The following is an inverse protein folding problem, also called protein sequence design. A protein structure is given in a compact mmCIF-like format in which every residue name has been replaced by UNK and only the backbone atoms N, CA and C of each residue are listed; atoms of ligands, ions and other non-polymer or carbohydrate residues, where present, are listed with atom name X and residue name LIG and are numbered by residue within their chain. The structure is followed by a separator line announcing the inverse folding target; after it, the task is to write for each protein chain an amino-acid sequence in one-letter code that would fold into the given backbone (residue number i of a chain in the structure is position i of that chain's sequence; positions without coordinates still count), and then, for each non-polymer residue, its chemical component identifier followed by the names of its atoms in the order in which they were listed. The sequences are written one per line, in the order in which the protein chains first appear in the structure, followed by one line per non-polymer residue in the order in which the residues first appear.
data_IF_888930209401
#
_entry.id   IF_888930209401
#
_cell.length_a   1.000
_cell.length_b   1.000
_cell.length_c   1.000
_cell.angle_alpha   90.00
_cell.angle_beta   90.00
_cell.angle_gamma   90.00
#
_symmetry.space_group_name_H-M   'P 1'
#
loop_
_entity.id
_entity.type
_entity.pdbx_description
1 polymer ?
#
# COMPACT_ATOMS: atom_id res chain seq x y z
N UNK A 1 -2.00 10.81 0.34
CA UNK A 1 -2.00 9.26 0.99
C UNK A 1 -1.00 8.84 0.57
N UNK A 2 -0.98 7.77 1.63
CA UNK A 2 0.56 6.75 1.65
C UNK A 2 0.10 5.51 0.63
N UNK A 3 -1.05 5.28 0.47
CA UNK A 3 -1.60 4.03 0.07
C UNK A 3 -1.04 4.12 -1.95
N UNK A 4 -0.87 5.80 -2.23
CA UNK A 4 -0.34 5.87 -3.48
C UNK A 4 1.01 5.55 -3.78
N UNK A 5 1.89 5.28 -2.92
CA UNK A 5 3.11 5.37 -2.66
C UNK A 5 3.10 3.70 -4.11
N UNK A 6 4.26 3.42 -4.64
CA UNK A 6 4.51 2.80 -5.46
C UNK A 6 5.09 0.99 -4.24
N UNK A 7 5.65 1.26 -3.62
CA UNK A 7 5.61 -0.10 -2.77
C UNK A 7 6.50 0.46 -0.74
N UNK A 8 5.05 -0.20 -0.23
CA UNK A 8 4.93 0.40 1.30
C UNK A 8 5.57 -1.12 2.07
N UNK A 9 6.67 -0.26 2.83
CA UNK A 9 7.34 -1.33 4.18
C UNK A 9 6.80 -0.84 5.28
N UNK A 10 6.28 -1.19 6.59
CA UNK A 10 6.04 -0.57 7.48
C UNK A 10 6.37 -1.81 8.47
N UNK A 11 6.60 -0.87 9.79
CA UNK A 11 7.22 -1.14 11.25
C UNK A 11 5.99 -1.82 12.16
N UNK A 12 6.29 -2.70 13.12
CA UNK A 12 4.90 -3.59 13.91
C UNK A 12 4.14 -2.24 14.25
N UNK A 13 4.89 -1.39 14.60
CA UNK A 13 3.91 -0.35 15.49
C UNK A 13 3.04 0.51 14.40
N UNK A 14 3.00 0.44 13.32
CA UNK A 14 2.14 1.16 12.11
C UNK A 14 0.82 0.65 12.09
N UNK A 15 0.38 1.55 12.00
CA UNK A 15 -1.82 1.00 11.50
C UNK A 15 -1.99 1.38 10.00
N UNK A 16 -3.04 1.22 9.25
CA UNK A 16 -3.40 1.87 8.39
C UNK A 16 -5.31 2.00 8.46
N UNK A 17 -5.81 2.75 8.30
CA UNK A 17 -7.56 3.45 7.82
C UNK A 17 -7.22 4.21 7.56
N UNK A 18 -8.73 4.15 7.03
CA UNK A 18 -9.74 5.41 6.65
C UNK A 18 -10.62 6.19 7.86
N UNK A 19 -9.78 6.53 9.32
CA UNK A 19 -11.12 7.22 9.92
C UNK A 19 -12.35 7.83 8.95
N UNK A 20 -12.05 9.18 8.58
CA UNK A 20 -12.81 9.77 7.96
C UNK A 20 -13.91 8.54 7.23
N UNK A 21 -13.56 7.81 6.57
CA UNK A 21 -15.04 7.04 6.30
C UNK A 21 -16.04 6.74 6.74
N UNK A 22 -15.69 6.82 8.25
CA UNK A 22 -16.83 6.62 9.21
C UNK A 22 -17.28 7.83 9.49
N UNK A 23 -16.94 9.55 9.73
CA UNK A 23 -17.26 10.33 9.56
C UNK A 23 -17.88 11.02 8.51
N UNK A 24 -17.13 11.31 7.57
CA UNK A 24 -17.24 12.45 6.57
C UNK A 24 -17.55 11.27 5.17
N UNK A 25 -17.60 10.35 4.90
CA UNK A 25 -18.11 9.71 4.25
C UNK A 25 -17.03 9.20 2.91
N UNK A 26 -17.56 8.69 1.97
CA UNK A 26 -16.31 7.93 1.14
C UNK A 26 -14.84 8.46 0.84
N UNK A 27 -13.69 7.91 1.03
CA UNK A 27 -12.74 8.21 0.92
C UNK A 27 -12.08 8.48 -0.96
N UNK A 28 -11.03 10.00 -1.01
CA UNK A 28 -10.82 10.63 -2.30
C UNK A 28 -10.78 9.19 -3.47
N UNK A 29 -9.86 8.26 -2.95
CA UNK A 29 -8.90 7.50 -4.06
C UNK A 29 -9.54 5.96 -3.63
N UNK A 30 -11.06 4.90 -3.40
CA UNK A 30 -11.26 4.17 -3.27
C UNK A 30 -10.64 2.92 -4.02
N UNK A 31 -10.29 3.21 -5.34
CA UNK A 31 -9.88 2.74 -6.70
C UNK A 31 -8.37 2.01 -6.03
N UNK A 32 -7.34 2.57 -5.18
CA UNK A 32 -6.44 2.23 -4.74
C UNK A 32 -6.28 1.33 -3.36
N UNK A 33 -7.65 0.91 -2.90
CA UNK A 33 -7.75 0.10 -1.95
C UNK A 33 -8.53 -1.28 -2.65
N UNK A 34 -9.31 -1.15 -3.57
CA UNK A 34 -9.15 -2.09 -4.64
C UNK A 34 -8.43 -3.14 -5.43
N UNK A 35 -7.41 -1.83 -5.90
CA UNK A 35 -6.44 -2.29 -6.81
C UNK A 35 -5.34 -3.45 -5.75
N UNK A 36 -5.10 -3.39 -4.52
CA UNK A 36 -4.15 -3.46 -3.57
C UNK A 36 -5.09 -4.42 -2.47
N UNK A 37 -6.00 -4.72 -2.64
CA UNK A 37 -7.15 -5.56 -1.52
C UNK A 37 -7.67 -7.08 -2.16
N UNK A 38 -8.67 -6.38 -3.85
CA UNK A 38 -9.69 -6.65 -4.42
C UNK A 38 -10.95 -6.26 -3.78
N UNK A 39 -11.76 -6.60 -4.53
CA UNK A 39 -12.69 -6.05 -4.18
C UNK A 39 -13.47 -6.43 -2.59
N UNK A 40 -13.54 -7.34 -2.32
CA UNK A 40 -14.37 -7.38 -1.00
C UNK A 40 -13.32 -7.53 0.30
N UNK A 41 -12.22 -7.53 -0.20
CA UNK A 41 -11.68 -6.71 1.03
C UNK A 41 -11.56 -5.10 1.52
N UNK A 42 -11.35 -4.69 0.14
CA UNK A 42 -11.06 -2.80 0.23
C UNK A 42 -12.87 -2.95 1.17
N UNK A 43 -13.57 -3.71 0.43
CA UNK A 43 -15.15 -3.23 0.84
C UNK A 43 -15.17 -3.37 2.35
N UNK A 44 -15.06 -4.55 3.21
CA UNK A 44 -14.63 -4.97 4.68
C UNK A 44 -13.81 -3.84 5.22
N UNK A 45 -13.46 -3.20 4.74
CA UNK A 45 -12.01 -2.08 5.64
C UNK A 45 -12.75 -0.60 5.26
N UNK A 46 -13.28 -0.27 4.13
CA UNK A 46 -13.66 0.88 3.72
C UNK A 46 -15.21 0.83 3.98
N UNK A 47 -15.87 -0.08 4.48
CA UNK A 47 -17.44 0.06 4.91
C UNK A 47 -17.50 0.13 6.97
N UNK A 48 -16.30 -0.49 7.22
CA UNK A 48 -16.59 -0.19 8.71
C UNK A 48 -15.43 0.78 9.05
N UNK A 49 -14.74 1.34 8.21
CA UNK A 49 -13.50 2.09 9.09
C UNK A 49 -12.84 2.00 9.90
N UNK A 50 -12.21 0.26 9.95
CA UNK A 50 -11.09 -0.49 10.80
C UNK A 50 -10.05 0.11 10.43
N UNK A 51 -9.22 0.10 11.37
CA UNK A 51 -7.79 0.20 11.17
C UNK A 51 -7.02 -0.98 11.15
N UNK A 52 -6.00 -1.59 10.49
CA UNK A 52 -5.54 -2.55 10.04
C UNK A 52 -4.14 -2.22 10.81
N UNK A 53 -3.39 -3.17 11.39
CA UNK A 53 -2.24 -3.06 12.00
C UNK A 53 -1.59 -3.74 10.96
N UNK A 54 -0.14 -3.12 10.86
CA UNK A 54 0.88 -3.57 9.55
C UNK A 54 0.93 -4.70 9.55
N UNK A 55 0.85 -5.99 10.61
CA UNK A 55 1.25 -7.29 10.04
C UNK A 55 0.03 -7.49 9.39
N UNK A 56 -1.10 -7.05 9.59
CA UNK A 56 -2.30 -7.64 8.99
C UNK A 56 -2.46 -7.16 7.79
N UNK A 57 -2.21 -6.22 7.36
CA UNK A 57 -2.27 -5.50 6.16
C UNK A 57 -0.68 -5.90 5.49
N UNK A 58 0.40 -6.96 5.81
CA UNK A 58 0.87 -7.15 4.94
C UNK A 58 0.40 -8.34 4.13
N UNK A 59 -0.29 -9.24 5.27
CA UNK A 59 -1.12 -10.50 5.53
C UNK A 59 -1.76 -10.28 3.93
N UNK A 60 -2.72 -9.52 4.18
CA UNK A 60 -4.00 -9.17 3.19
C UNK A 60 -3.28 -8.70 1.68
N UNK A 61 -2.09 -8.30 1.35
CA UNK A 61 -1.66 -7.75 0.53
C UNK A 61 -2.14 -5.94 0.35
N UNK A 62 -2.38 -5.36 1.32
CA UNK A 62 -2.53 -3.63 1.36
C UNK A 62 -1.12 -3.02 0.91
N UNK A 63 -0.21 -3.63 1.85
CA UNK A 63 1.38 -3.29 2.16
C UNK A 63 2.42 -4.41 1.51
N UNK A 64 3.64 -4.37 0.98
CA UNK A 64 4.28 -5.23 0.47
C UNK A 64 4.62 -6.30 1.57
N UNK A 65 5.03 -5.60 3.14
CA UNK A 65 5.76 -6.31 4.64
C UNK A 65 5.75 -5.30 5.25
N UNK A 66 5.61 -6.35 6.83
CA UNK A 66 5.98 -5.61 8.01
C UNK A 66 7.07 -5.85 8.60
N UNK A 67 7.81 -5.33 9.33
CA UNK A 67 9.02 -5.68 9.88
C UNK A 67 9.37 -5.03 11.15
N UNK A 68 9.92 -5.65 11.95
CA UNK A 68 10.31 -5.24 13.28
C UNK A 68 10.54 -3.31 13.35
N UNK A 69 10.33 -2.27 14.14
CA UNK A 69 10.59 -1.09 14.05
C UNK A 69 11.58 -0.97 13.77
N UNK A 70 12.81 -1.17 14.62
CA UNK A 70 14.02 -0.95 14.11
C UNK A 70 14.68 -1.42 12.82
N UNK A 71 14.31 -2.70 12.59
CA UNK A 71 14.50 -2.83 10.95
C UNK A 71 13.73 -1.79 9.52
N UNK A 72 12.94 -1.40 10.34
CA UNK A 72 12.28 -0.51 9.05
C UNK A 72 13.44 0.75 7.94
N UNK A 73 13.94 1.14 8.56
CA UNK A 73 14.86 1.87 7.47
C UNK A 73 15.89 1.01 7.10
N UNK A 74 16.68 0.36 7.41
CA UNK A 74 17.71 -0.71 7.00
C UNK A 74 16.52 -1.26 5.63
N UNK A 75 15.46 -1.81 5.92
CA UNK A 75 15.04 -3.22 5.38
C UNK A 75 14.28 -2.04 3.83
N UNK A 76 13.54 -0.57 4.07
CA UNK A 76 13.68 0.03 3.09
C UNK A 76 14.78 0.30 2.45
N UNK A 77 16.02 0.74 2.72
CA UNK A 77 16.78 0.76 2.04
C UNK A 77 17.41 0.01 0.89
N UNK A 78 17.49 -1.23 1.61
CA UNK A 78 17.65 -2.51 0.88
C UNK A 78 16.97 -2.62 -0.21
N UNK A 79 15.69 -2.34 0.10
CA UNK A 79 14.85 -2.44 -1.74
C UNK A 79 15.12 -1.54 -2.08
N UNK A 80 15.31 -0.06 -1.64
CA UNK A 80 15.62 0.68 -2.45
C UNK A 80 17.01 0.50 -3.48
N UNK A 81 18.01 -0.06 -2.69
CA UNK A 81 19.20 0.03 -3.72
C UNK A 81 19.11 -1.28 -4.44
N UNK A 82 18.25 -2.68 -4.45
CA UNK A 82 17.77 -3.24 -5.36
C UNK A 82 16.76 -2.81 -6.82
N UNK A 83 16.42 -1.56 -6.37
CA UNK A 83 15.35 -0.89 -7.26
C UNK A 83 16.55 -0.22 -8.58
N UNK A 84 17.31 0.46 -7.90
CA UNK A 84 18.43 1.45 -8.32
C UNK A 84 19.41 0.89 -9.17
N UNK A 85 19.67 -0.63 -9.37
CA UNK A 85 20.49 -1.31 -10.09
C UNK A 85 19.00 -1.84 -11.42
N UNK A 86 18.17 -1.57 -11.52
CA UNK A 86 17.27 -1.35 -12.71
C UNK A 86 17.49 -0.32 -13.53
N UNK A 87 17.64 -0.12 -15.26
CA UNK A 87 17.96 0.98 -15.82
C UNK A 87 16.54 1.70 -15.50
N UNK A 88 16.03 3.64 -15.39
CA UNK A 88 15.72 4.35 -15.26
C UNK A 88 14.44 4.11 -16.05
N UNK A 89 14.90 3.93 -17.45
CA UNK A 89 13.82 3.39 -18.94
C UNK A 89 13.02 2.98 -18.71
N UNK A 90 13.40 1.71 -17.70
CA UNK A 90 12.63 0.29 -17.82
C UNK A 90 11.77 0.38 -16.19
N UNK A 91 12.41 1.27 -15.46
CA UNK A 91 11.71 1.38 -14.38
C UNK A 91 10.28 2.30 -14.24
N UNK A 92 10.60 3.59 -15.08
CA UNK A 92 9.63 4.35 -15.34
C UNK A 92 8.39 3.30 -16.45
N UNK A 93 8.27 2.68 -18.06
CA UNK A 93 7.80 2.17 -18.39
C UNK A 93 7.37 1.18 -17.48
N UNK A 94 7.78 -0.21 -16.48
CA UNK A 94 7.33 -0.53 -15.56
C UNK A 94 5.76 0.04 -14.70
N UNK A 95 6.31 0.97 -14.40
CA UNK A 95 5.75 1.87 -13.08
C UNK A 95 4.68 2.22 -13.66
N UNK A 96 4.47 3.31 -15.16
CA UNK A 96 3.48 3.54 -15.72
C UNK A 96 2.63 2.52 -16.08
N UNK A 97 3.48 1.02 -16.84
CA UNK A 97 2.25 -0.23 -17.33
C UNK A 97 1.16 -0.48 -15.62
N UNK A 98 2.07 -0.40 -14.52
CA UNK A 98 1.43 -1.17 -13.59
C UNK A 98 0.44 -0.10 -13.29
N UNK A 99 0.69 0.94 -13.55
CA UNK A 99 -0.32 2.25 -12.70
C UNK A 99 -1.88 2.46 -13.76
N UNK A 100 -1.18 1.87 -14.85
CA UNK A 100 -2.20 1.96 -15.57
C UNK A 100 -3.38 0.93 -15.75
N UNK A 101 -2.83 -0.60 -15.54
CA UNK A 101 -3.84 -1.53 -14.91
C UNK A 101 -4.78 -1.11 -14.06
N UNK A 102 -3.90 -1.31 -12.72
CA UNK A 102 -4.79 -1.05 -11.64
C UNK A 102 -5.98 0.35 -11.56
N UNK A 103 -5.65 1.26 -12.43
CA UNK A 103 -6.63 2.30 -12.90
C UNK A 103 -7.58 2.06 -13.45
N UNK A 104 -8.05 1.06 -14.18
CA UNK A 104 -8.82 0.40 -14.95
C UNK A 104 -9.70 -0.48 -14.30
N UNK A 105 -8.69 -1.15 -12.95
CA UNK A 105 -9.98 -1.94 -12.68
C UNK A 105 -11.30 -1.84 -12.09
#
# INVERSE_FOLDING_TARGET
MILNADLIVAGESASFGYPPARVWGVPEAPWVWIARLGFERAKRYLFTGDEIPAREAADVGLILECVADDELLPRALALARRMVLMPLNQLQMMKWMCNDVASHQ
#
